data_IF_278446447905
#
_entry.id   IF_278446447905
#
_cell.length_a   1.000
_cell.length_b   1.000
_cell.length_c   1.000
_cell.angle_alpha   90.00
_cell.angle_beta   90.00
_cell.angle_gamma   90.00
#
_symmetry.space_group_name_H-M   'P 1'
#
loop_
_entity.id
_entity.type
_entity.pdbx_description
1 polymer ?
#
# COMPACT_ATOMS: atom_id res chain seq x y z
N UNK A 1 1.70 16.22 8.83
CA UNK A 1 2.78 16.29 7.41
C UNK A 1 1.66 15.80 6.18
N UNK A 2 2.03 16.18 5.12
CA UNK A 2 1.44 16.00 3.77
C UNK A 2 2.31 15.33 2.87
N UNK A 3 1.87 14.31 1.75
CA UNK A 3 2.70 13.29 1.12
C UNK A 3 2.20 13.16 -0.32
N UNK A 4 1.99 14.47 -1.06
CA UNK A 4 1.22 14.39 -2.31
C UNK A 4 1.98 13.41 -3.58
N UNK A 5 3.06 12.97 -3.29
CA UNK A 5 3.81 12.19 -3.99
C UNK A 5 3.60 10.89 -3.31
N UNK A 6 2.63 10.30 -2.94
CA UNK A 6 2.85 8.97 -2.42
C UNK A 6 0.72 9.06 -2.58
N UNK A 7 0.86 7.88 -3.56
CA UNK A 7 -0.43 7.95 -4.82
C UNK A 7 -1.35 6.48 -4.32
N UNK A 8 -2.28 6.23 -3.25
CA UNK A 8 -3.04 5.25 -3.18
C UNK A 8 -3.87 5.15 -4.23
N UNK A 9 -4.58 3.84 -4.75
CA UNK A 9 -5.62 3.95 -5.47
C UNK A 9 -6.42 4.03 -5.09
N UNK A 10 -6.68 3.87 -3.70
CA UNK A 10 -8.82 3.42 -3.49
C UNK A 10 -8.37 4.19 -2.01
N UNK A 11 -10.29 4.27 -1.32
CA UNK A 11 -10.27 5.30 -0.17
C UNK A 11 -9.41 3.99 1.04
N UNK A 12 -9.73 2.38 0.78
CA UNK A 12 -9.34 1.68 2.18
C UNK A 12 -7.90 1.81 1.76
N UNK A 13 -7.30 1.95 0.97
CA UNK A 13 -5.48 2.16 0.90
C UNK A 13 -5.00 3.37 1.54
N UNK A 14 -6.00 5.03 0.74
CA UNK A 14 -5.91 5.59 1.49
C UNK A 14 -5.55 5.92 2.69
N UNK A 15 -6.82 5.24 3.73
CA UNK A 15 -6.77 5.72 5.04
C UNK A 15 -5.69 4.54 5.55
N UNK A 16 -5.13 3.74 5.18
CA UNK A 16 -4.65 2.19 5.79
C UNK A 16 -3.34 3.22 5.39
N UNK A 17 -2.66 3.76 4.56
CA UNK A 17 -1.47 4.62 4.28
C UNK A 17 -1.16 5.73 5.30
N UNK A 18 -2.16 6.77 5.32
CA UNK A 18 -2.73 7.87 6.08
C UNK A 18 -2.61 7.17 6.99
N UNK A 19 -3.08 6.48 7.73
CA UNK A 19 -2.53 5.68 9.23
C UNK A 19 -0.79 5.29 9.66
N UNK A 20 -0.83 4.84 8.32
CA UNK A 20 0.86 4.31 8.97
C UNK A 20 1.89 5.46 8.41
N UNK A 21 2.00 6.08 7.97
CA UNK A 21 3.04 6.98 8.02
C UNK A 21 2.20 8.47 9.22
N UNK A 22 1.69 8.43 9.59
CA UNK A 22 0.68 9.59 10.30
C UNK A 22 0.80 10.98 9.25
N UNK A 23 0.50 10.84 8.05
CA UNK A 23 -0.01 11.76 7.19
C UNK A 23 -1.06 11.81 5.75
N UNK A 24 -1.41 12.70 5.63
CA UNK A 24 -2.42 12.74 4.76
C UNK A 24 -1.25 12.62 3.09
N UNK A 25 -1.87 11.53 2.40
CA UNK A 25 -1.34 10.93 1.04
C UNK A 25 -2.24 11.53 0.08
N UNK A 26 -2.13 11.23 -1.44
CA UNK A 26 -2.92 11.51 -2.37
C UNK A 26 -3.92 10.94 -3.17
N UNK A 27 -5.15 10.52 -2.71
CA UNK A 27 -5.94 9.41 -3.05
C UNK A 27 -6.27 9.71 -4.58
N UNK A 28 -6.10 8.59 -4.97
CA UNK A 28 -6.46 8.20 -6.33
C UNK A 28 -7.67 7.66 -6.68
N UNK A 29 -8.50 7.38 -7.96
CA UNK A 29 -9.79 6.54 -8.13
C UNK A 29 -9.77 4.99 -8.71
N UNK A 30 -8.43 5.13 -8.98
CA UNK A 30 -8.36 4.08 -9.44
C UNK A 30 -7.01 3.85 -10.24
N UNK A 31 -6.15 2.26 -10.39
CA UNK A 31 -4.77 2.44 -11.00
C UNK A 31 -4.33 2.90 -12.09
N UNK A 32 -5.46 3.38 -13.40
CA UNK A 32 -4.87 3.99 -14.50
C UNK A 32 -4.54 5.50 -13.91
N UNK A 33 -5.19 6.45 -12.70
CA UNK A 33 -5.12 8.04 -12.75
C UNK A 33 -3.69 7.64 -11.74
N UNK A 34 -3.41 6.46 -11.05
CA UNK A 34 -1.76 6.36 -10.33
C UNK A 34 -1.19 6.30 -11.92
N UNK A 35 -1.05 5.61 -12.26
CA UNK A 35 -0.51 5.29 -13.95
C UNK A 35 -0.11 6.52 -14.47
N UNK A 36 -0.83 7.37 -14.53
CA UNK A 36 -1.24 8.55 -15.47
C UNK A 36 -0.18 10.04 -14.91
N UNK A 37 -0.78 9.79 -13.27
CA UNK A 37 0.06 10.91 -12.64
C UNK A 37 1.50 10.58 -13.00
N UNK A 38 1.94 9.28 -12.74
CA UNK A 38 3.56 9.39 -12.63
C UNK A 38 3.92 9.14 -14.40
N UNK A 39 3.23 8.86 -15.00
CA UNK A 39 3.77 8.79 -16.53
C UNK A 39 3.80 10.20 -16.61
N UNK A 40 2.53 11.06 -17.44
CA UNK A 40 2.26 12.63 -18.06
C UNK A 40 1.36 13.34 -17.13
N UNK A 41 1.46 13.36 -15.85
CA UNK A 41 1.02 14.27 -15.23
C UNK A 41 1.96 14.94 -14.27
N UNK A 42 1.95 15.73 -13.08
CA UNK A 42 2.53 16.16 -11.71
C UNK A 42 3.84 15.53 -11.38
N UNK A 43 4.17 14.36 -11.34
CA UNK A 43 5.25 13.13 -11.32
C UNK A 43 5.61 12.67 -12.25
N UNK A 44 5.15 13.12 -13.71
CA UNK A 44 6.35 12.23 -14.77
C UNK A 44 8.00 12.44 -14.52
N UNK A 45 8.22 13.37 -13.97
CA UNK A 45 10.16 13.55 -13.95
C UNK A 45 10.45 13.72 -12.00
N UNK A 46 9.31 13.29 -11.16
CA UNK A 46 9.37 13.58 -10.07
C UNK A 46 9.13 12.41 -9.37
N UNK A 47 10.13 12.49 -8.36
CA UNK A 47 9.42 11.27 -7.12
C UNK A 47 8.23 11.17 -7.08
N UNK A 48 7.40 9.81 -7.23
CA UNK A 48 6.40 9.09 -6.64
C UNK A 48 6.23 7.52 -6.43
N UNK A 49 5.41 7.56 -5.62
CA UNK A 49 5.03 6.24 -5.19
C UNK A 49 3.71 5.77 -5.04
N UNK A 50 3.02 5.02 -6.49
CA UNK A 50 1.95 4.47 -6.85
C UNK A 50 2.05 3.19 -5.81
N UNK A 51 0.52 2.96 -4.95
CA UNK A 51 -0.19 1.87 -4.61
C UNK A 51 -1.27 1.18 -5.12
N UNK A 52 -0.83 0.24 -5.48
CA UNK A 52 -2.22 -0.14 -6.67
C UNK A 52 -2.43 -1.88 -5.77
N UNK A 53 -3.63 -2.05 -6.71
CA UNK A 53 -4.39 -3.32 -6.51
C UNK A 53 -3.47 -4.67 -7.43
N UNK A 54 -3.11 -5.75 -6.98
CA UNK A 54 -2.01 -6.44 -7.99
C UNK A 54 -3.15 -7.21 -8.31
N UNK A 55 -4.31 -6.71 -9.29
CA UNK A 55 -5.19 -7.52 -10.25
C UNK A 55 -4.61 -7.83 -11.34
N UNK A 56 -5.55 -8.98 -11.95
CA UNK A 56 -5.11 -9.30 -13.71
C UNK A 56 -4.98 -8.13 -14.58
N UNK A 57 -5.13 -6.42 -14.36
CA UNK A 57 -5.49 -5.51 -14.93
C UNK A 57 -4.04 -5.34 -15.49
N UNK A 58 -3.40 -4.99 -16.52
CA UNK A 58 -1.82 -5.03 -17.37
C UNK A 58 -2.19 -3.27 -17.30
N UNK A 59 -0.83 -2.59 -17.25
CA UNK A 59 -0.94 -0.96 -17.23
C UNK A 59 0.32 -1.67 -17.85
N UNK A 60 0.71 -0.30 -18.92
CA UNK A 60 1.67 -0.41 -19.64
C UNK A 60 2.74 0.09 -19.27
N UNK A 61 2.30 1.47 -18.43
CA UNK A 61 3.65 2.38 -18.01
C UNK A 61 3.91 1.12 -16.40
N UNK A 62 3.36 0.76 -16.03
CA UNK A 62 3.97 -0.35 -14.61
C UNK A 62 4.81 -1.16 -15.47
N UNK A 63 4.48 -1.56 -16.23
CA UNK A 63 5.33 -3.01 -16.72
C UNK A 63 6.76 -2.64 -17.51
N UNK A 64 7.05 -1.38 -17.55
CA UNK A 64 8.63 -1.11 -17.51
C UNK A 64 9.20 -0.97 -16.10
N UNK A 65 8.46 -0.94 -14.93
CA UNK A 65 8.86 -0.92 -13.95
C UNK A 65 9.73 -2.36 -13.25
N UNK A 66 11.46 -2.77 -12.65
CA UNK A 66 11.66 -3.96 -12.46
C UNK A 66 11.28 -4.36 -11.20
N UNK A 67 11.38 -5.65 -10.68
CA UNK A 67 10.63 -6.07 -9.45
C UNK A 67 12.16 -5.70 -8.46
N UNK A 68 12.29 -5.04 -7.19
CA UNK A 68 13.06 -5.18 -6.44
C UNK A 68 12.89 -5.58 -4.86
N UNK A 69 11.78 -6.25 -4.51
CA UNK A 69 11.40 -6.95 -3.67
C UNK A 69 9.91 -7.70 -3.27
N UNK A 70 9.66 -8.63 -2.72
CA UNK A 70 8.34 -9.00 -2.33
C UNK A 70 8.06 -9.69 -1.06
N UNK A 71 7.25 -9.33 -0.30
CA UNK A 71 6.39 -10.64 0.22
C UNK A 71 5.81 -11.43 -0.42
N UNK A 72 4.57 -12.42 0.84
CA UNK A 72 3.53 -12.66 -0.04
C UNK A 72 2.20 -12.62 -0.52
N UNK A 73 1.99 -11.02 -0.04
CA UNK A 73 1.39 -10.09 -0.45
C UNK A 73 1.34 -9.03 -1.14
N UNK A 74 2.72 -8.63 -1.18
CA UNK A 74 2.98 -6.89 -1.56
C UNK A 74 3.97 -7.47 -2.72
N UNK A 75 4.32 -6.78 -4.01
CA UNK A 75 5.23 -6.74 -4.58
C UNK A 75 6.14 -5.33 -4.98
N UNK A 76 7.12 -5.04 -4.50
CA UNK A 76 7.73 -3.65 -4.87
C UNK A 76 8.46 -3.70 -6.07
N UNK A 77 7.96 -2.62 -6.46
CA UNK A 77 8.76 -2.19 -7.91
C UNK A 77 9.39 -0.68 -8.30
N UNK A 78 10.16 -0.75 -8.84
CA UNK A 78 10.99 0.45 -9.54
C UNK A 78 11.10 0.71 -11.05
N UNK A 79 11.05 2.09 -11.44
CA UNK A 79 11.08 2.83 -12.51
C UNK A 79 12.86 2.53 -12.99
N UNK A 80 12.88 2.06 -13.93
CA UNK A 80 14.59 1.78 -14.69
C UNK A 80 15.39 3.24 -14.54
N UNK A 81 14.95 4.37 -15.02
CA UNK A 81 15.27 5.30 -15.29
C UNK A 81 14.89 6.67 -14.01
N UNK A 82 13.77 6.13 -13.52
CA UNK A 82 12.86 7.53 -12.95
C UNK A 82 12.97 7.59 -11.12
N UNK A 83 12.85 7.96 -10.61
CA UNK A 83 12.90 8.15 -8.79
C UNK A 83 11.19 7.81 -8.79
N UNK A 84 10.57 6.61 -9.10
CA UNK A 84 9.55 6.56 -9.24
C UNK A 84 8.97 4.73 -8.99
N UNK A 85 8.44 4.71 -7.52
CA UNK A 85 8.03 3.61 -7.04
C UNK A 85 6.85 3.15 -7.16
N UNK A 86 6.47 1.71 -7.30
CA UNK A 86 4.70 1.45 -7.51
C UNK A 86 5.02 -0.45 -6.35
N UNK A 87 3.75 -0.06 -5.44
CA UNK A 87 3.64 -1.12 -4.56
C UNK A 87 2.26 -1.84 -5.32
N UNK A 88 2.28 -3.14 -5.60
CA UNK A 88 1.24 -3.63 -6.36
C UNK A 88 0.85 -4.58 -4.65
N UNK A 89 -0.34 -4.52 -3.93
CA UNK A 89 -1.16 -5.05 -3.03
C UNK A 89 -1.96 -6.01 -3.47
N UNK A 90 -1.65 -7.36 -2.32
CA UNK A 90 -2.39 -8.34 -2.39
C UNK A 90 -2.14 -9.49 -3.83
N UNK A 91 -3.03 -10.48 -4.15
CA UNK A 91 -2.67 -11.30 -4.88
C UNK A 91 -3.44 -11.52 -5.94
N UNK A 92 -4.83 -11.44 -5.84
CA UNK A 92 -5.84 -11.50 -6.87
C UNK A 92 -6.99 -10.19 -6.70
N UNK A 93 -7.95 -10.92 -7.24
CA UNK A 93 -9.24 -10.12 -7.02
C UNK A 93 -9.38 -10.01 -5.71
N UNK A 94 -10.20 -8.36 -5.56
CA UNK A 94 -9.94 -7.50 -4.28
C UNK A 94 -8.81 -7.89 -3.13
N UNK A 95 -7.96 -7.50 -4.07
CA UNK A 95 -6.54 -7.60 -3.27
C UNK A 95 -6.04 -7.28 -1.59
N UNK A 96 -7.00 -5.66 -1.86
CA UNK A 96 -6.58 -4.98 -0.64
C UNK A 96 -7.49 -5.81 0.52
N UNK A 97 -8.66 -6.14 0.07
CA UNK A 97 -9.52 -6.54 1.20
C UNK A 97 -9.10 -8.34 1.61
N UNK A 98 -8.54 -8.80 0.64
CA UNK A 98 -7.92 -10.04 1.20
C UNK A 98 -6.30 -9.84 2.06
N UNK A 99 -5.63 -8.66 1.76
CA UNK A 99 -4.62 -8.48 2.27
C UNK A 99 -4.83 -7.89 3.48
N UNK A 100 -5.53 -7.62 3.95
CA UNK A 100 -6.34 -6.89 5.20
C UNK A 100 -6.61 -8.38 6.03
N UNK A 101 -7.41 -8.93 5.18
CA UNK A 101 -7.42 -10.52 6.19
C UNK A 101 -6.36 -11.46 6.07
N UNK A 102 -5.63 -11.95 5.73
CA UNK A 102 -4.60 -12.14 5.32
C UNK A 102 -3.39 -11.68 6.91
N UNK A 103 -3.62 -10.44 7.07
CA UNK A 103 -3.27 -9.72 7.94
C UNK A 103 -3.71 -9.75 9.50
N UNK A 104 -4.65 -9.86 9.18
CA UNK A 104 -5.44 -9.76 10.52
C UNK A 104 -5.45 -11.19 11.29
N UNK A 105 -5.20 -12.10 10.27
CA UNK A 105 -5.06 -13.84 10.92
C UNK A 105 -3.56 -14.21 11.49
N UNK A 106 -2.62 -13.10 10.65
CA UNK A 106 -0.97 -13.48 10.78
C UNK A 106 -0.56 -12.44 12.21
N UNK A 107 -1.83 -11.86 13.05
CA UNK A 107 -1.86 -11.32 13.91
C UNK A 107 -2.96 -12.36 15.36
N UNK A 108 -3.12 -13.13 14.61
CA UNK A 108 -4.09 -13.85 15.78
C UNK A 108 -5.53 -13.46 15.69
N UNK A 109 -6.12 -12.55 15.18
CA UNK A 109 -6.96 -11.69 15.39
C UNK A 109 -8.01 -12.06 14.24
N UNK A 110 -9.58 -11.92 14.19
CA UNK A 110 -10.62 -12.22 13.28
C UNK A 110 -11.30 -10.76 12.77
N UNK A 111 -11.65 -10.79 11.69
CA UNK A 111 -12.38 -9.70 10.90
C UNK A 111 -13.85 -8.96 12.30
N UNK A 112 -14.03 -9.98 12.35
CA UNK A 112 -15.26 -9.90 13.59
C UNK A 112 -14.94 -9.14 14.98
N UNK A 113 -13.63 -9.40 15.04
CA UNK A 113 -13.45 -8.42 16.52
C UNK A 113 -12.73 -6.74 16.40
N UNK A 114 -13.32 -6.63 14.97
CA UNK A 114 -12.92 -5.09 14.65
C UNK A 114 -14.59 -4.64 13.93
N UNK A 115 -15.87 -5.81 14.70
CA UNK A 115 -17.11 -5.14 13.70
C UNK A 115 -16.92 -5.62 12.29
N UNK A 116 -16.33 -6.02 11.76
CA UNK A 116 -16.15 -5.91 10.33
C UNK A 116 -16.71 -7.62 9.65
N UNK A 117 -16.99 -7.65 8.72
CA UNK A 117 -17.38 -9.07 7.95
C UNK A 117 -16.50 -9.73 7.65
N UNK A 118 -15.78 -11.06 7.73
CA UNK A 118 -15.39 -11.72 7.52
C UNK A 118 -15.48 -12.11 5.46
N UNK A 119 -16.25 -11.98 5.01
CA UNK A 119 -17.19 -12.04 3.73
C UNK A 119 -16.41 -11.03 3.36
N UNK A 120 -15.55 -11.07 1.74
CA UNK A 120 -14.72 -10.23 0.89
C UNK A 120 -16.30 -8.96 0.22
N UNK A 121 -16.91 -9.74 -0.11
CA UNK A 121 -17.82 -9.26 -0.65
C UNK A 121 -18.67 -7.65 -0.01
N UNK A 122 -19.28 -8.09 1.33
CA UNK A 122 -19.42 -7.78 2.04
C UNK A 122 -18.73 -6.52 2.53
N UNK A 123 -17.63 -6.74 2.79
CA UNK A 123 -16.34 -6.07 3.34
C UNK A 123 -16.07 -5.21 1.61
N UNK A 124 -15.78 -5.73 0.72
CA UNK A 124 -15.61 -4.64 -0.21
C UNK A 124 -17.03 -3.42 -0.04
N UNK A 125 -18.27 -4.23 -0.19
CA UNK A 125 -18.89 -2.87 -0.33
C UNK A 125 -19.12 -1.97 0.54
N UNK A 126 -18.29 -2.26 2.06
CA UNK A 126 -18.49 -1.37 3.46
C UNK A 126 -17.16 -0.44 3.02
N UNK A 127 -16.52 -0.97 2.20
CA UNK A 127 -15.36 -0.10 2.06
C UNK A 127 -15.10 0.44 0.80
N UNK A 128 -16.02 0.53 -0.04
CA UNK A 128 -15.29 1.06 -1.54
C UNK A 128 -15.80 2.11 -1.66
N UNK A 129 -17.15 2.41 -1.40
CA UNK A 129 -17.44 3.77 -1.39
C UNK A 129 -17.82 5.20 -1.09
N UNK A 130 -17.19 5.69 0.38
CA UNK A 130 -16.74 6.89 0.98
C UNK A 130 -16.15 7.17 1.29
N UNK A 131 -15.87 8.47 1.89
CA UNK A 131 -15.16 9.72 2.39
C UNK A 131 -15.54 9.12 4.02
N UNK A 132 -16.65 8.70 4.02
CA UNK A 132 -17.21 7.93 4.97
C UNK A 132 -15.43 6.57 5.85
N UNK A 133 -15.24 5.87 5.02
CA UNK A 133 -14.08 4.57 5.30
C UNK A 133 -12.88 5.35 6.06
N UNK A 134 -12.44 6.79 5.84
CA UNK A 134 -11.73 7.21 6.30
C UNK A 134 -11.67 7.77 8.27
N UNK A 135 -13.06 7.77 8.32
CA UNK A 135 -13.74 7.87 9.52
C UNK A 135 -14.48 6.63 10.44
N UNK A 136 -14.76 5.68 9.87
CA UNK A 136 -15.20 4.63 10.39
C UNK A 136 -13.87 3.83 11.21
N UNK A 137 -14.50 4.32 12.67
CA UNK A 137 -13.79 3.52 14.18
C UNK A 137 -13.35 2.29 13.65
N UNK A 138 -14.34 1.41 13.15
CA UNK A 138 -14.27 -0.41 12.80
C UNK A 138 -12.77 -0.30 12.32
N UNK A 139 -12.74 0.62 10.96
CA UNK A 139 -11.23 0.50 10.60
C UNK A 139 -10.14 1.38 10.94
N UNK A 140 -10.28 2.05 11.40
CA UNK A 140 -9.25 2.81 12.51
C UNK A 140 -8.81 2.05 13.98
N UNK A 141 -9.43 1.51 14.07
CA UNK A 141 -9.14 0.38 15.14
C UNK A 141 -8.12 -1.23 14.17
N UNK A 142 -8.64 -1.72 13.36
CA UNK A 142 -7.82 -2.59 12.57
C UNK A 142 -6.85 -2.58 11.99
N UNK A 143 -6.59 -1.00 11.58
CA UNK A 143 -5.49 -0.44 10.73
C UNK A 143 -4.25 0.12 12.05
N UNK A 144 -5.07 -0.01 13.03
CA UNK A 144 -4.03 0.31 14.38
C UNK A 144 -3.56 -1.17 14.52
N UNK A 145 -4.42 -1.87 15.05
CA UNK A 145 -3.84 -3.32 15.03
C UNK A 145 -2.76 -3.98 14.41
N UNK A 146 -2.91 -3.74 13.11
CA UNK A 146 -2.49 -3.99 11.75
C UNK A 146 -0.75 -3.50 11.25
N UNK A 147 -0.47 -2.76 12.64
CA UNK A 147 0.67 -2.46 12.48
C UNK A 147 1.45 -3.15 13.38
N UNK A 148 1.02 -4.49 13.95
CA UNK A 148 2.01 -5.60 14.34
C UNK A 148 2.03 -6.70 13.11
N UNK A 149 1.00 -6.51 12.03
CA UNK A 149 1.60 -7.73 11.25
C UNK A 149 3.30 -7.33 10.41
N UNK A 150 3.71 -8.27 9.98
CA UNK A 150 5.11 -8.20 9.65
C UNK A 150 4.83 -7.39 8.45
N UNK A 151 4.08 -8.04 7.46
CA UNK A 151 3.74 -7.61 6.06
C UNK A 151 3.42 -5.68 6.26
N UNK A 152 2.29 -5.16 6.97
CA UNK A 152 1.78 -4.17 7.43
C UNK A 152 3.08 -3.29 7.96
N UNK A 153 4.12 -3.76 8.93
CA UNK A 153 5.18 -3.23 9.44
C UNK A 153 6.42 -3.12 8.55
N UNK A 154 6.34 -3.67 7.45
CA UNK A 154 7.33 -4.22 6.18
C UNK A 154 7.11 -2.62 5.48
N UNK A 155 5.35 -2.78 5.00
CA UNK A 155 4.70 -1.63 4.18
C UNK A 155 5.21 -0.29 5.01
N UNK A 156 4.94 -0.03 6.18
CA UNK A 156 5.41 1.60 6.47
C UNK A 156 6.58 1.64 6.76
N UNK A 157 7.64 0.51 6.81
CA UNK A 157 9.00 0.60 6.74
C UNK A 157 9.49 1.44 5.73
N UNK A 158 9.27 0.62 4.43
CA UNK A 158 9.58 1.17 3.02
C UNK A 158 9.00 2.18 2.66
N UNK A 159 7.43 2.89 2.98
CA UNK A 159 6.98 3.81 2.97
C UNK A 159 7.45 5.21 3.81
N UNK A 160 8.58 5.30 4.83
CA UNK A 160 8.78 5.77 5.95
C UNK A 160 10.04 6.14 5.04
N UNK A 161 10.80 5.24 4.78
CA UNK A 161 11.96 4.91 3.90
C UNK A 161 12.04 5.91 2.63
N UNK A 162 11.13 5.99 2.00
CA UNK A 162 11.01 6.11 0.55
C UNK A 162 10.26 7.93 1.00
N UNK A 163 9.64 7.69 1.11
CA UNK A 163 9.17 9.37 1.93
C UNK A 163 10.23 10.31 2.68
N UNK A 164 11.10 9.85 3.34
CA UNK A 164 12.37 10.49 3.98
C UNK A 164 13.30 10.92 2.59
N UNK A 165 13.73 9.80 1.66
CA UNK A 165 14.88 9.88 0.91
C UNK A 165 14.05 9.97 -0.47
N UNK A 166 13.42 9.83 -1.09
CA UNK A 166 12.89 10.43 -2.29
C UNK A 166 13.91 10.11 -3.40
N UNK A 167 14.70 11.53 -3.85
CA UNK A 167 15.46 11.53 -4.88
C UNK A 167 16.73 10.88 -4.58
N UNK A 168 17.22 10.60 -3.22
CA UNK A 168 17.88 10.44 -2.86
C UNK A 168 17.93 8.53 -1.86
N UNK A 169 16.95 7.98 -2.31
CA UNK A 169 16.97 6.58 -2.00
C UNK A 169 18.17 5.68 -2.40
N UNK A 170 18.89 5.02 -1.47
CA UNK A 170 19.90 3.83 -1.51
C UNK A 170 18.94 3.08 -1.84
N UNK A 171 19.08 2.17 -3.34
CA UNK A 171 18.44 1.11 -3.86
C UNK A 171 19.07 -0.37 -3.03
N UNK A 172 20.05 0.00 -2.54
CA UNK A 172 20.50 -1.86 -2.36
C UNK A 172 20.34 -1.53 -0.43
N UNK A 173 20.25 0.00 -0.05
CA UNK A 173 19.35 -0.24 1.21
C UNK A 173 17.91 -0.87 1.22
N UNK A 174 17.20 -0.47 0.84
CA UNK A 174 15.91 -0.64 0.26
C UNK A 174 15.67 -1.83 0.17
N UNK A 175 16.63 -2.57 -0.76
CA UNK A 175 16.55 -4.14 -1.13
C UNK A 175 16.64 -5.06 0.57
N UNK A 176 17.66 -4.39 1.06
CA UNK A 176 17.82 -5.22 2.31
C UNK A 176 16.69 -4.97 3.04
N UNK A 177 16.35 -3.78 3.51
CA UNK A 177 15.03 -3.61 4.44
C UNK A 177 14.10 -4.34 3.81
N UNK A 178 13.42 -4.43 2.67
CA UNK A 178 12.67 -6.00 1.76
C UNK A 178 13.08 -7.28 1.92
N UNK A 179 14.16 -7.56 1.99
CA UNK A 179 14.69 -9.08 2.72
C UNK A 179 14.21 -9.28 3.83
N UNK A 180 15.20 -8.41 4.73
CA UNK A 180 14.67 -8.54 5.91
C UNK A 180 13.42 -8.80 6.68
N UNK A 181 13.16 -9.98 7.20
CA UNK A 181 12.54 -10.37 7.77
C UNK A 181 12.71 -9.64 9.18
N UNK A 182 11.40 -9.27 9.88
CA UNK A 182 11.39 -8.36 11.42
C UNK A 182 11.40 -10.09 12.25
N UNK A 183 12.57 -9.95 12.70
CA UNK A 183 12.61 -11.21 13.53
C UNK A 183 11.39 -11.35 15.03
N UNK A 184 10.62 -11.87 14.96
CA UNK A 184 9.28 -12.02 15.95
C UNK A 184 10.15 -11.68 17.56
N UNK A 185 9.82 -10.42 17.74
CA UNK A 185 10.43 -10.25 19.05
C UNK A 185 9.71 -11.21 19.97
N UNK A 186 10.45 -12.01 20.84
CA UNK A 186 10.26 -12.78 22.12
C UNK A 186 9.18 -11.89 23.28
#
# INVERSE_FOLDING_TARGET
MKHNDIMPECFIDTTMVTLLLDAQVSHKHNCDEVAKAMERGNFKDAFAVGIIDNDKRKITYIEGFEEIGRTDNLTFLKHKDKHQYVIKVGKAHKAMETFIKANVEAIGMKMEDFGLPSDLDELTKQTKDSISTRKDPRLLRLFKALRRSPEVAKLKDVLEYLAANKYNVDLEELKKKLRQDKKKGK
#
